data_IF_333228430345
#
_entry.id   IF_333228430345
#
_cell.length_a   1.000
_cell.length_b   1.000
_cell.length_c   1.000
_cell.angle_alpha   90.00
_cell.angle_beta   90.00
_cell.angle_gamma   90.00
#
_symmetry.space_group_name_H-M   'P 1'
#
loop_
_entity.id
_entity.type
_entity.pdbx_description
1 polymer ?
#
# COMPACT_ATOMS: atom_id res chain seq x y z
N UNK A 1 24.28 -6.26 14.67
CA UNK A 1 24.03 -5.94 13.13
C UNK A 1 23.42 -4.69 13.38
N UNK A 2 23.78 -3.73 11.76
CA UNK A 2 23.59 -2.45 12.07
C UNK A 2 21.48 -2.58 12.02
N UNK A 3 20.87 -1.50 12.96
CA UNK A 3 19.57 -1.19 13.52
C UNK A 3 18.88 -0.71 12.71
N UNK A 4 18.21 -0.62 11.62
CA UNK A 4 17.49 0.28 10.41
C UNK A 4 16.95 1.06 11.61
N UNK A 5 17.45 2.42 11.08
CA UNK A 5 16.92 3.77 11.36
C UNK A 5 16.38 4.94 10.01
N UNK A 6 15.36 5.74 10.35
CA UNK A 6 15.06 6.82 9.59
C UNK A 6 15.12 8.03 10.60
N UNK A 7 15.81 8.71 10.38
CA UNK A 7 16.01 10.10 10.59
C UNK A 7 14.97 11.42 10.33
N UNK A 8 14.49 11.91 11.22
CA UNK A 8 13.64 13.01 10.81
C UNK A 8 13.91 13.83 9.47
N UNK A 9 12.95 14.28 8.56
CA UNK A 9 13.21 15.24 7.94
C UNK A 9 13.37 16.29 8.14
N UNK A 10 13.78 17.45 7.10
CA UNK A 10 14.11 19.01 7.79
C UNK A 10 12.61 19.51 8.23
N UNK A 11 11.82 19.01 7.42
CA UNK A 11 10.36 20.01 7.97
C UNK A 11 9.95 19.56 9.57
N UNK A 12 10.14 18.10 9.70
CA UNK A 12 9.63 18.08 10.91
C UNK A 12 10.64 18.27 12.00
N UNK A 13 11.66 18.67 11.83
CA UNK A 13 12.69 19.50 13.05
C UNK A 13 12.49 20.65 12.79
N UNK A 14 12.08 21.50 12.01
CA UNK A 14 12.21 22.91 11.55
C UNK A 14 10.94 23.38 12.17
N UNK A 15 11.12 24.25 13.54
CA UNK A 15 10.12 25.24 14.22
C UNK A 15 9.87 26.43 13.93
N UNK A 16 10.32 26.60 12.80
CA UNK A 16 10.25 27.98 11.59
C UNK A 16 9.03 27.50 10.51
N UNK A 17 8.63 26.17 10.25
CA UNK A 17 7.74 25.58 9.30
C UNK A 17 6.75 25.20 9.77
N UNK A 18 5.33 25.85 9.32
CA UNK A 18 4.04 25.45 9.51
C UNK A 18 3.30 24.96 8.73
N UNK A 19 2.79 23.44 9.14
CA UNK A 19 1.83 22.73 8.21
C UNK A 19 0.30 23.31 8.53
N UNK A 20 0.10 23.51 7.83
CA UNK A 20 -1.93 23.77 7.85
C UNK A 20 -2.40 22.37 7.39
N UNK A 21 -3.04 22.21 8.21
CA UNK A 21 -4.27 21.18 8.37
C UNK A 21 -5.70 21.65 8.26
N UNK A 22 -6.68 21.55 7.53
CA UNK A 22 -7.98 21.96 6.96
C UNK A 22 -8.80 21.02 8.12
N UNK A 23 -8.53 19.98 9.07
CA UNK A 23 -8.98 19.71 10.16
C UNK A 23 -8.62 17.93 9.66
N UNK A 24 -8.51 17.43 8.37
CA UNK A 24 -8.29 15.92 8.47
C UNK A 24 -7.14 15.53 9.32
N UNK A 25 -6.18 16.02 9.89
CA UNK A 25 -4.91 15.85 10.38
C UNK A 25 -4.77 16.26 12.13
N UNK A 26 -6.27 16.93 12.19
CA UNK A 26 -5.93 17.93 13.72
C UNK A 26 -6.87 16.87 14.50
N UNK A 27 -6.87 17.14 15.67
CA UNK A 27 -7.16 15.88 16.80
C UNK A 27 -8.73 15.55 17.22
N UNK A 28 -9.39 15.11 17.50
CA UNK A 28 -10.51 15.44 18.15
C UNK A 28 -11.08 16.54 18.62
N UNK A 29 -10.36 17.03 19.72
CA UNK A 29 -10.76 17.98 20.67
C UNK A 29 -10.81 19.31 19.89
N UNK A 30 -10.15 19.40 19.17
CA UNK A 30 -10.05 20.73 17.94
C UNK A 30 -11.55 20.59 16.99
N UNK A 31 -12.77 21.11 17.62
CA UNK A 31 -13.69 21.20 16.93
C UNK A 31 -14.32 22.20 15.79
N UNK A 32 -13.44 23.21 15.71
CA UNK A 32 -13.51 24.13 14.56
C UNK A 32 -12.19 24.31 14.08
N UNK A 33 -11.99 25.05 12.95
CA UNK A 33 -11.14 25.90 12.13
C UNK A 33 -9.50 24.35 11.88
N UNK A 34 -8.88 24.87 11.52
CA UNK A 34 -7.88 23.98 10.81
C UNK A 34 -6.97 24.02 12.28
N UNK A 35 -5.90 23.35 12.25
CA UNK A 35 -4.49 23.38 12.79
C UNK A 35 -3.10 23.27 12.49
N UNK A 36 -2.01 24.14 12.86
CA UNK A 36 -0.78 24.06 12.21
C UNK A 36 0.03 22.91 13.13
N UNK A 37 0.92 22.53 12.52
CA UNK A 37 1.48 21.27 12.79
C UNK A 37 3.01 22.04 12.57
N UNK A 38 4.36 22.23 13.58
CA UNK A 38 5.56 22.57 13.77
C UNK A 38 6.72 21.57 13.91
N UNK A 39 7.87 22.04 13.99
CA UNK A 39 8.80 21.14 13.34
C UNK A 39 8.96 21.10 15.19
N UNK A 40 9.67 19.78 15.15
CA UNK A 40 10.56 19.63 16.62
C UNK A 40 11.66 19.26 16.52
N UNK A 41 12.97 19.80 16.76
CA UNK A 41 14.23 19.27 16.82
C UNK A 41 14.73 19.02 18.06
N UNK A 42 13.54 18.01 18.57
CA UNK A 42 14.50 16.88 19.69
C UNK A 42 13.65 15.90 19.15
N UNK A 43 13.25 15.44 18.14
CA UNK A 43 13.01 14.48 17.18
C UNK A 43 14.07 12.93 17.73
N UNK A 44 13.78 12.17 18.24
CA UNK A 44 14.32 10.65 17.93
C UNK A 44 14.50 9.98 16.63
N UNK A 45 15.35 9.63 16.00
CA UNK A 45 15.02 8.35 14.70
C UNK A 45 14.26 7.71 15.25
N UNK A 46 13.03 7.29 13.85
CA UNK A 46 12.68 6.45 14.03
C UNK A 46 13.53 4.99 13.64
N UNK A 47 13.21 3.85 14.85
CA UNK A 47 14.02 2.33 14.56
C UNK A 47 13.11 1.35 14.26
N UNK A 48 13.26 0.61 13.57
CA UNK A 48 12.83 -0.82 13.05
C UNK A 48 13.88 -1.85 13.32
N UNK A 49 12.98 -2.96 13.72
CA UNK A 49 14.05 -4.05 14.00
C UNK A 49 12.91 -5.22 13.33
N UNK A 50 13.89 -5.89 12.14
CA UNK A 50 13.08 -6.74 10.91
C UNK A 50 13.08 -7.99 11.85
N UNK A 51 12.68 -8.47 11.41
CA UNK A 51 12.91 -10.17 11.46
C UNK A 51 12.12 -11.26 10.65
N UNK A 52 12.83 -12.17 9.94
CA UNK A 52 12.06 -12.88 9.26
C UNK A 52 12.81 -14.54 8.93
N UNK A 53 12.24 -15.05 8.79
CA UNK A 53 12.37 -16.69 8.83
C UNK A 53 11.73 -17.65 7.38
N UNK A 54 12.43 -18.11 6.61
CA UNK A 54 11.51 -18.25 5.39
C UNK A 54 12.14 -19.98 4.84
N UNK A 55 11.60 -20.47 4.10
CA UNK A 55 11.63 -21.44 3.66
C UNK A 55 11.76 -21.39 2.27
N UNK A 56 12.71 -21.95 1.29
CA UNK A 56 12.87 -21.86 -0.22
C UNK A 56 12.83 -23.52 -0.82
N UNK A 57 12.25 -23.71 -1.57
CA UNK A 57 11.85 -24.97 -2.24
C UNK A 57 12.29 -25.14 -3.98
N UNK A 58 13.32 -25.17 -4.18
CA UNK A 58 13.53 -25.25 -5.95
C UNK A 58 14.48 -26.51 -6.38
N UNK A 59 13.37 -27.22 -7.44
CA UNK A 59 13.14 -28.65 -8.14
C UNK A 59 12.72 -28.53 -9.82
N UNK A 60 14.11 -28.50 -10.49
CA UNK A 60 13.97 -28.13 -11.83
C UNK A 60 13.06 -26.48 -11.82
N UNK A 61 12.39 -26.70 -12.54
CA UNK A 61 11.95 -25.40 -13.06
C UNK A 61 10.70 -24.92 -12.17
N UNK A 62 10.39 -26.24 -11.02
CA UNK A 62 9.48 -25.32 -9.80
C UNK A 62 9.98 -24.39 -8.58
N UNK A 63 9.23 -23.83 -8.21
CA UNK A 63 9.70 -22.96 -7.32
C UNK A 63 8.50 -22.80 -6.24
N UNK A 64 8.98 -23.29 -4.85
CA UNK A 64 7.99 -22.56 -3.98
C UNK A 64 8.61 -21.52 -2.29
N UNK A 65 8.40 -20.40 -2.18
CA UNK A 65 8.77 -20.01 -0.96
C UNK A 65 7.82 -19.49 -0.14
N UNK A 66 8.00 -19.51 1.47
CA UNK A 66 7.44 -19.24 2.52
C UNK A 66 8.18 -18.09 3.52
N UNK A 67 7.76 -17.34 3.70
CA UNK A 67 8.68 -16.05 4.62
C UNK A 67 7.77 -15.76 5.70
N UNK A 68 7.82 -15.95 7.11
CA UNK A 68 7.01 -15.19 8.38
C UNK A 68 8.21 -14.23 8.38
N UNK A 69 7.65 -13.00 8.24
CA UNK A 69 8.40 -11.52 8.88
C UNK A 69 7.67 -10.99 9.87
N UNK A 70 8.12 -10.06 10.60
CA UNK A 70 8.34 -9.55 11.59
C UNK A 70 8.79 -8.45 11.77
N UNK A 71 8.31 -6.61 11.68
CA UNK A 71 8.82 -5.50 12.33
C UNK A 71 7.80 -4.57 12.89
N UNK A 72 9.17 -4.52 14.05
CA UNK A 72 8.91 -3.87 15.12
C UNK A 72 9.29 -2.51 15.02
N UNK A 73 8.22 -1.56 15.30
CA UNK A 73 9.25 -0.42 15.06
C UNK A 73 8.83 0.94 16.36
N UNK A 74 9.51 1.53 16.45
CA UNK A 74 9.83 2.66 17.09
C UNK A 74 10.34 3.94 17.26
N UNK A 75 9.50 4.76 18.29
CA UNK A 75 10.25 6.14 17.88
C UNK A 75 9.55 6.74 16.89
N UNK A 76 8.24 6.08 16.36
CA UNK A 76 7.69 6.96 15.05
C UNK A 76 6.87 8.28 15.36
N UNK A 77 7.59 8.72 14.17
CA UNK A 77 7.46 10.17 13.77
C UNK A 77 5.70 10.50 13.62
N UNK A 78 5.34 11.16 13.98
CA UNK A 78 3.68 11.56 14.06
C UNK A 78 3.64 12.92 14.07
N UNK A 79 2.06 13.28 13.92
CA UNK A 79 1.71 14.64 14.28
C UNK A 79 1.36 14.71 15.61
N UNK A 80 1.68 15.54 16.61
CA UNK A 80 1.62 15.68 17.72
C UNK A 80 0.04 15.73 18.21
N UNK A 81 -0.55 15.31 19.26
CA UNK A 81 -2.29 15.56 19.43
C UNK A 81 -2.39 16.42 20.66
N UNK A 82 -0.81 17.06 21.26
CA UNK A 82 -1.35 18.05 22.34
C UNK A 82 -0.90 19.30 21.40
N UNK A 83 -1.67 20.31 22.16
CA UNK A 83 -1.62 21.89 21.77
C UNK A 83 -0.55 22.54 22.32
N UNK A 84 0.47 22.96 21.62
CA UNK A 84 1.40 23.93 21.75
C UNK A 84 1.64 25.61 22.40
N UNK A 85 0.15 25.95 21.05
CA UNK A 85 -0.35 26.73 21.49
C UNK A 85 -1.34 27.26 20.13
N UNK A 86 -0.94 28.65 19.95
CA UNK A 86 -2.38 29.16 19.14
C UNK A 86 -1.79 30.05 17.85
N UNK A 87 -1.86 30.34 16.63
CA UNK A 87 -1.64 30.87 16.01
C UNK A 87 -1.70 32.30 15.68
N UNK A 88 -1.82 33.13 15.17
CA UNK A 88 -2.48 34.96 14.96
C UNK A 88 -3.50 35.01 14.37
N UNK A 89 -3.61 34.04 14.35
CA UNK A 89 -5.23 33.93 13.32
C UNK A 89 -6.40 33.27 14.09
N UNK A 90 -5.74 32.42 15.44
CA UNK A 90 -6.60 31.66 16.64
C UNK A 90 -6.17 30.06 15.98
N UNK A 91 -5.82 29.39 15.31
CA UNK A 91 -5.66 28.24 15.02
C UNK A 91 -4.30 27.64 15.34
N UNK A 92 -5.06 26.39 16.40
CA UNK A 92 -4.37 25.28 17.21
C UNK A 92 -2.85 25.22 16.43
N UNK A 93 -1.91 25.27 17.38
CA UNK A 93 -0.79 24.93 16.73
C UNK A 93 -0.21 23.71 17.57
N UNK A 94 0.52 22.44 17.19
CA UNK A 94 0.43 20.99 17.05
C UNK A 94 2.22 21.17 16.66
N UNK A 95 2.59 19.87 17.58
CA UNK A 95 4.48 19.70 17.10
C UNK A 95 4.36 18.08 16.80
N UNK A 96 5.47 18.06 15.66
CA UNK A 96 5.67 16.66 15.18
C UNK A 96 6.37 15.95 17.04
N UNK A 97 6.14 15.03 17.10
CA UNK A 97 6.34 13.76 17.92
C UNK A 97 6.87 12.43 17.86
N UNK A 98 7.70 12.08 18.65
CA UNK A 98 8.05 10.71 18.67
C UNK A 98 6.98 10.15 19.49
N UNK A 99 5.95 9.66 18.29
CA UNK A 99 4.29 9.03 18.78
C UNK A 99 4.97 7.20 18.60
N UNK A 100 4.20 6.29 19.90
CA UNK A 100 4.16 5.32 20.41
C UNK A 100 4.85 4.04 19.20
N UNK A 101 4.72 3.26 19.10
CA UNK A 101 4.91 1.86 18.61
C UNK A 101 4.23 0.70 17.80
N UNK A 102 4.65 0.31 16.44
CA UNK A 102 4.28 -0.11 15.22
C UNK A 102 4.27 -1.65 15.23
N UNK A 103 3.61 -2.35 14.92
CA UNK A 103 3.65 -4.02 14.77
C UNK A 103 3.06 -4.13 13.38
N UNK A 104 4.03 -4.69 12.11
CA UNK A 104 4.09 -5.20 11.02
C UNK A 104 4.31 -6.32 10.98
N UNK A 105 3.20 -7.61 10.78
CA UNK A 105 3.52 -9.39 10.82
C UNK A 105 2.86 -9.90 9.61
N UNK A 106 3.58 -10.79 9.34
CA UNK A 106 2.83 -11.33 7.90
C UNK A 106 3.41 -12.56 7.96
N UNK A 107 2.61 -13.25 6.98
CA UNK A 107 3.59 -14.40 5.79
C UNK A 107 3.59 -13.92 4.59
N UNK A 108 4.21 -13.73 3.54
CA UNK A 108 4.84 -14.06 2.28
C UNK A 108 4.87 -15.36 1.57
N UNK A 109 4.48 -15.35 0.77
CA UNK A 109 4.47 -17.21 -0.41
C UNK A 109 4.57 -16.30 -2.09
N UNK A 110 5.43 -17.63 -2.41
CA UNK A 110 5.43 -17.56 -4.01
C UNK A 110 5.66 -18.94 -4.27
N UNK A 111 5.40 -19.15 -5.31
CA UNK A 111 5.31 -20.11 -6.65
C UNK A 111 5.35 -19.94 -7.83
N UNK A 112 6.28 -20.59 -8.66
CA UNK A 112 6.14 -20.77 -9.89
C UNK A 112 6.22 -22.05 -9.90
N UNK A 113 5.05 -22.31 -11.43
CA UNK A 113 5.17 -23.82 -11.37
C UNK A 113 4.93 -24.19 -12.92
N UNK A 114 5.66 -24.61 -13.84
CA UNK A 114 4.84 -24.97 -15.36
C UNK A 114 4.37 -26.06 -15.40
N UNK A 115 3.08 -25.67 -15.98
CA UNK A 115 1.89 -26.80 -15.94
C UNK A 115 2.03 -27.13 -17.05
N UNK A 116 2.27 -26.89 -18.23
CA UNK A 116 3.16 -27.39 -19.66
C UNK A 116 4.12 -27.14 -20.21
N UNK A 117 4.98 -27.83 -19.78
CA UNK A 117 6.73 -27.37 -19.77
C UNK A 117 6.57 -26.71 -21.09
N UNK A 118 7.34 -25.47 -21.20
CA UNK A 118 8.30 -24.69 -22.26
C UNK A 118 6.65 -23.83 -22.87
N UNK A 119 5.29 -23.95 -22.05
CA UNK A 119 3.92 -23.74 -22.93
C UNK A 119 3.47 -22.86 -22.18
N UNK A 120 3.28 -23.20 -20.89
CA UNK A 120 2.20 -22.49 -19.30
C UNK A 120 2.90 -22.66 -18.23
N UNK A 121 3.30 -21.55 -17.67
CA UNK A 121 3.56 -21.31 -16.69
C UNK A 121 2.69 -20.50 -15.80
N UNK A 122 2.26 -20.80 -14.83
CA UNK A 122 1.83 -20.28 -13.28
C UNK A 122 2.87 -19.77 -12.34
N UNK A 123 2.39 -18.18 -12.10
CA UNK A 123 3.42 -17.40 -11.08
C UNK A 123 2.17 -16.90 -10.20
N UNK A 124 2.34 -16.79 -8.60
CA UNK A 124 1.39 -16.55 -7.56
C UNK A 124 2.85 -16.23 -6.87
N UNK A 125 2.43 -14.67 -6.36
CA UNK A 125 2.54 -14.58 -4.84
C UNK A 125 1.79 -14.07 -3.85
N UNK A 126 1.74 -14.01 -2.67
CA UNK A 126 0.55 -14.07 -1.68
C UNK A 126 1.38 -13.57 -0.54
N UNK A 127 1.08 -12.03 0.28
CA UNK A 127 1.41 -11.54 1.65
C UNK A 127 -0.02 -12.07 2.42
N UNK A 128 -0.06 -12.20 3.64
CA UNK A 128 -0.79 -12.60 4.28
C UNK A 128 -0.94 -11.68 5.89
N UNK A 129 -1.71 -10.60 6.25
CA UNK A 129 -1.02 -9.56 7.16
C UNK A 129 -1.55 -10.37 8.56
N UNK A 130 -0.82 -10.70 9.46
CA UNK A 130 -1.26 -11.56 10.86
C UNK A 130 -1.32 -10.26 11.88
N UNK A 131 -0.66 -9.59 11.92
CA UNK A 131 -0.79 -8.03 12.49
C UNK A 131 -0.61 -6.49 11.76
N UNK A 132 -1.01 -5.68 11.64
CA UNK A 132 -1.12 -4.41 11.24
C UNK A 132 -1.30 -3.12 11.72
N UNK A 133 -0.62 -2.78 13.30
CA UNK A 133 -1.54 -2.15 13.73
C UNK A 133 -0.34 -0.95 14.86
N UNK A 134 -1.15 0.06 15.13
CA UNK A 134 -0.31 0.55 16.74
C UNK A 134 -0.35 -0.16 17.80
N UNK A 135 0.81 -0.38 18.73
CA UNK A 135 0.77 -1.05 19.66
C UNK A 135 0.05 -0.74 20.99
N UNK A 136 0.58 0.74 21.14
CA UNK A 136 -0.29 1.46 22.16
C UNK A 136 -1.72 1.35 22.20
N UNK A 137 -2.05 1.45 20.71
CA UNK A 137 -3.93 1.93 20.63
C UNK A 137 -4.70 0.67 20.19
N UNK A 138 -3.67 -0.27 19.54
CA UNK A 138 -4.45 -1.09 18.70
C UNK A 138 -5.19 -0.93 17.68
N UNK A 139 -5.18 0.63 17.15
CA UNK A 139 -5.32 0.73 16.19
C UNK A 139 -4.75 0.27 14.70
N UNK A 140 -5.89 -0.21 13.51
CA UNK A 140 -5.02 -0.76 12.23
C UNK A 140 -3.77 0.45 11.75
N UNK A 141 -3.23 0.62 11.51
CA UNK A 141 -2.10 0.96 10.22
C UNK A 141 -2.75 1.40 9.41
N UNK A 142 -2.38 2.38 8.53
CA UNK A 142 -2.90 2.62 7.24
C UNK A 142 -3.97 1.61 6.70
N UNK A 143 -4.55 1.68 5.35
CA UNK A 143 -5.40 0.89 4.39
C UNK A 143 -4.63 0.23 3.99
N UNK A 144 -4.40 -1.19 4.74
CA UNK A 144 -3.76 -2.71 4.67
C UNK A 144 -4.66 -3.69 4.30
N UNK A 145 -4.49 -4.33 3.32
CA UNK A 145 -5.01 -5.55 2.93
C UNK A 145 -4.63 -6.32 3.69
N UNK A 146 -5.84 -7.50 4.13
CA UNK A 146 -5.86 -8.53 5.48
C UNK A 146 -4.89 -9.79 4.56
N UNK A 147 -5.22 -9.71 3.40
CA UNK A 147 -4.26 -10.76 2.21
C UNK A 147 -4.16 -9.87 1.23
N UNK A 148 -3.13 -10.44 0.55
CA UNK A 148 -3.07 -9.98 -1.27
C UNK A 148 -2.66 -10.84 -1.78
N UNK A 149 -3.30 -11.41 -2.80
CA UNK A 149 -2.81 -12.55 -3.67
C UNK A 149 -2.86 -12.12 -5.36
N UNK A 150 -1.26 -11.78 -5.55
CA UNK A 150 -1.12 -11.80 -7.20
C UNK A 150 -1.27 -13.15 -7.97
N UNK A 151 -1.55 -13.54 -9.42
CA UNK A 151 -1.15 -14.64 -9.96
C UNK A 151 -1.39 -14.36 -11.70
N UNK A 152 -0.29 -14.72 -11.71
CA UNK A 152 -0.51 -14.93 -13.46
C UNK A 152 -0.21 -16.13 -14.02
N UNK A 153 -0.76 -16.25 -15.15
CA UNK A 153 -1.03 -17.43 -16.43
C UNK A 153 -0.41 -16.94 -17.45
N UNK A 154 0.84 -17.37 -17.76
CA UNK A 154 1.62 -17.42 -18.96
C UNK A 154 1.49 -18.37 -19.85
N UNK A 155 1.04 -18.16 -21.28
CA UNK A 155 0.54 -18.84 -22.13
C UNK A 155 1.39 -18.98 -23.42
N UNK A 156 2.45 -19.10 -23.50
CA UNK A 156 3.12 -19.47 -25.30
C UNK A 156 2.28 -20.63 -26.01
N UNK A 157 1.06 -20.24 -26.58
CA UNK A 157 0.24 -20.93 -27.54
C UNK A 157 0.80 -21.61 -28.84
N UNK A 158 1.40 -20.42 -29.52
CA UNK A 158 2.24 -21.07 -30.44
C UNK A 158 3.99 -20.31 -30.47
N UNK A 159 4.95 -20.40 -31.58
CA UNK A 159 6.05 -19.40 -31.72
C UNK A 159 5.52 -17.90 -31.76
N UNK A 160 4.54 -17.71 -32.14
CA UNK A 160 4.27 -16.42 -32.56
C UNK A 160 3.15 -15.30 -31.89
N UNK A 161 2.50 -16.84 -30.92
CA UNK A 161 1.20 -16.55 -30.45
C UNK A 161 1.75 -16.40 -29.01
N UNK A 162 1.29 -15.34 -28.11
CA UNK A 162 1.44 -15.44 -26.37
C UNK A 162 0.20 -15.12 -26.09
N UNK A 163 -0.44 -15.64 -24.60
CA UNK A 163 -0.96 -14.84 -24.14
C UNK A 163 -0.85 -14.68 -22.38
N UNK A 164 -1.10 -13.81 -21.28
CA UNK A 164 -0.94 -13.94 -20.40
C UNK A 164 -2.50 -13.62 -19.31
N UNK A 165 -2.69 -13.87 -18.11
CA UNK A 165 -3.96 -13.56 -17.21
C UNK A 165 -2.93 -13.29 -16.25
N UNK A 166 -3.54 -12.21 -15.32
CA UNK A 166 -3.06 -11.61 -14.61
C UNK A 166 -4.90 -11.66 -13.63
N UNK A 167 -4.70 -11.66 -12.33
CA UNK A 167 -5.13 -11.90 -11.52
C UNK A 167 -4.76 -11.32 -10.33
N UNK A 168 -5.22 -9.72 -9.39
CA UNK A 168 -5.04 -9.69 -8.08
C UNK A 168 -6.08 -9.55 -7.43
N UNK A 169 -5.90 -10.43 -5.73
CA UNK A 169 -7.37 -10.40 -5.17
C UNK A 169 -6.29 -9.84 -4.24
N UNK A 170 -7.18 -8.65 -3.46
CA UNK A 170 -7.48 -7.97 -2.15
C UNK A 170 -8.31 -8.19 -1.10
N UNK A 171 -7.89 -8.54 -0.06
CA UNK A 171 -8.46 -9.10 1.11
C UNK A 171 -9.25 -7.53 1.93
N UNK A 172 -10.08 -7.93 2.67
CA UNK A 172 -10.22 -6.67 3.67
C UNK A 172 -9.88 -6.04 3.85
N UNK A 173 -10.58 -4.89 3.83
CA UNK A 173 -9.43 -3.52 4.52
C UNK A 173 -9.82 -2.58 6.20
N UNK A 174 -9.39 -2.86 6.94
CA UNK A 174 -9.68 -2.37 8.14
C UNK A 174 -9.88 -0.83 7.78
N UNK A 175 -10.96 -0.03 8.37
CA UNK A 175 -10.87 1.36 8.54
C UNK A 175 -9.90 1.97 8.98
N UNK A 176 -9.56 3.24 8.70
CA UNK A 176 -8.44 4.14 10.00
C UNK A 176 -9.46 4.59 10.97
N UNK A 177 -8.96 4.36 12.42
CA UNK A 177 -9.78 4.61 13.31
C UNK A 177 -9.53 6.30 13.77
N UNK A 178 -8.44 6.97 13.12
CA UNK A 178 -8.15 8.28 13.42
C UNK A 178 -9.22 9.54 12.93
N UNK A 179 -9.41 8.69 11.42
CA UNK A 179 -10.34 9.47 10.33
C UNK A 179 -11.66 9.61 11.01
N UNK A 180 -11.50 9.71 12.49
CA UNK A 180 -12.63 10.58 12.51
C UNK A 180 -12.61 12.15 12.17
N UNK A 181 -12.56 12.23 11.12
CA UNK A 181 -12.73 13.63 10.87
C UNK A 181 -13.96 14.44 11.23
N UNK A 182 -13.76 15.75 11.42
CA UNK A 182 -14.76 16.76 11.62
C UNK A 182 -16.16 16.79 10.77
N UNK A 183 -16.16 16.75 9.73
CA UNK A 183 -17.08 16.86 8.98
C UNK A 183 -17.64 15.27 8.24
N UNK A 184 -19.00 15.28 8.81
CA UNK A 184 -19.98 14.06 8.50
C UNK A 184 -19.70 13.57 6.90
N UNK A 185 -19.01 14.27 6.20
CA UNK A 185 -19.08 13.78 4.70
C UNK A 185 -17.80 13.16 5.06
N UNK A 186 -16.67 13.45 5.50
CA UNK A 186 -15.49 12.46 5.59
C UNK A 186 -15.45 11.48 6.21
N UNK A 187 -16.62 11.42 7.43
CA UNK A 187 -16.77 9.94 8.78
C UNK A 187 -17.15 9.39 7.85
N UNK A 188 -18.14 9.23 7.32
CA UNK A 188 -18.66 8.33 6.30
C UNK A 188 -18.10 7.35 5.66
N UNK A 189 -16.83 7.51 4.96
CA UNK A 189 -16.17 7.04 4.24
C UNK A 189 -14.57 6.52 4.60
N UNK A 190 -13.80 6.93 5.48
CA UNK A 190 -12.69 6.51 5.91
C UNK A 190 -13.39 5.49 7.43
N UNK A 191 -14.42 5.65 8.04
CA UNK A 191 -14.89 4.73 8.59
C UNK A 191 -15.38 3.86 8.46
N UNK A 192 -15.48 3.07 6.75
CA UNK A 192 -15.82 2.10 6.64
C UNK A 192 -14.33 1.11 5.80
N UNK A 193 -14.92 -0.42 6.73
CA UNK A 193 -13.84 -1.19 5.78
C UNK A 193 -14.43 -1.22 4.40
N UNK A 194 -13.15 -1.63 3.50
CA UNK A 194 -13.64 -2.09 2.39
C UNK A 194 -13.30 -3.23 2.34
N UNK A 195 -14.40 -4.05 1.70
CA UNK A 195 -14.54 -5.49 1.49
C UNK A 195 -13.44 -6.46 0.35
N UNK A 196 -13.76 -7.72 0.50
CA UNK A 196 -12.29 -7.88 -0.40
C UNK A 196 -12.87 -7.65 -1.81
N UNK A 197 -11.80 -7.81 -2.92
CA UNK A 197 -12.25 -7.08 -3.88
C UNK A 197 -11.22 -7.95 -4.98
N UNK A 198 -11.60 -8.48 -6.12
CA UNK A 198 -10.48 -8.70 -7.35
C UNK A 198 -10.35 -7.88 -8.40
N UNK A 199 -9.31 -8.08 -9.05
CA UNK A 199 -9.11 -6.65 -10.47
C UNK A 199 -8.20 -8.08 -11.43
N UNK A 200 -8.45 -8.27 -12.46
CA UNK A 200 -8.37 -9.17 -13.65
C UNK A 200 -8.13 -8.43 -14.84
N UNK A 201 -6.57 -9.01 -15.50
CA UNK A 201 -6.18 -8.87 -16.69
C UNK A 201 -6.29 -9.75 -17.61
N UNK A 202 -5.95 -9.57 -18.71
CA UNK A 202 -5.70 -10.05 -20.09
C UNK A 202 -4.97 -9.30 -20.94
N UNK A 203 -3.63 -9.70 -21.49
CA UNK A 203 -2.70 -9.69 -22.82
C UNK A 203 -2.80 -9.98 -23.87
N UNK A 204 -1.94 -10.26 -24.94
CA UNK A 204 -2.01 -11.38 -25.86
C UNK A 204 -0.93 -10.37 -26.79
N UNK A 205 0.16 -10.97 -26.99
CA UNK A 205 1.25 -10.88 -27.84
C UNK A 205 1.02 -11.60 -29.24
N UNK A 206 1.43 -10.92 -30.21
CA UNK A 206 1.84 -11.65 -31.87
C UNK A 206 2.74 -11.26 -32.23
N UNK A 207 4.29 -11.95 -32.96
CA UNK A 207 4.97 -11.72 -33.21
C UNK A 207 4.62 -11.81 -34.96
N UNK A 208 4.17 -11.01 -35.80
CA UNK A 208 4.16 -10.90 -36.87
C UNK A 208 5.25 -11.51 -37.87
N UNK A 209 6.42 -11.07 -37.16
CA UNK A 209 7.67 -11.42 -37.78
C UNK A 209 8.77 -11.17 -36.83
N UNK A 210 9.85 -11.59 -37.53
CA UNK A 210 11.22 -11.48 -36.20
C UNK A 210 11.68 -9.94 -35.85
N UNK A 211 11.12 -9.00 -36.60
CA UNK A 211 10.83 -7.51 -36.32
C UNK A 211 9.53 -6.81 -35.86
N UNK A 212 9.03 -7.65 -35.92
CA UNK A 212 7.33 -6.50 -35.58
C UNK A 212 6.50 -7.34 -34.59
N UNK A 213 6.00 -6.61 -33.67
CA UNK A 213 5.34 -7.46 -32.57
C UNK A 213 4.04 -6.90 -32.25
N UNK A 214 3.46 -6.87 -32.23
CA UNK A 214 1.75 -6.31 -31.75
C UNK A 214 1.38 -7.13 -29.90
N UNK A 215 0.64 -6.57 -29.37
CA UNK A 215 0.18 -6.36 -27.99
C UNK A 215 -1.15 -5.52 -28.16
N UNK A 216 -1.84 -6.33 -27.73
CA UNK A 216 -3.18 -6.33 -27.00
C UNK A 216 -3.58 -6.57 -26.07
N UNK A 217 -4.59 -5.44 -25.13
CA UNK A 217 -4.53 -6.49 -23.49
C UNK A 217 -5.91 -5.27 -23.17
N UNK A 218 -6.30 -6.34 -21.66
CA UNK A 218 -7.30 -5.28 -21.13
C UNK A 218 -7.08 -5.53 -19.48
N UNK A 219 -6.89 -4.00 -19.11
CA UNK A 219 -6.76 -4.42 -17.62
C UNK A 219 -8.07 -4.02 -16.66
N UNK A 220 -8.64 -4.76 -15.83
CA UNK A 220 -9.48 -4.75 -14.82
C UNK A 220 -11.13 -4.88 -15.58
N UNK A 221 -10.82 -6.40 -16.32
CA UNK A 221 -12.06 -6.69 -17.36
C UNK A 221 -13.16 -6.35 -16.81
N UNK A 222 -13.90 -6.71 -15.52
CA UNK A 222 -15.01 -6.76 -14.89
C UNK A 222 -15.40 -5.17 -14.68
N UNK A 223 -14.64 -4.06 -15.26
CA UNK A 223 -14.59 -3.49 -14.38
C UNK A 223 -15.22 -2.19 -13.20
N UNK A 224 -14.31 -2.99 -12.03
CA UNK A 224 -14.51 -2.90 -10.87
C UNK A 224 -14.28 -1.74 -10.18
N UNK A 225 -14.75 -0.79 -9.67
CA UNK A 225 -14.91 0.75 -8.96
C UNK A 225 -14.27 -0.03 -7.62
N UNK A 226 -13.52 0.71 -7.13
CA UNK A 226 -12.88 1.23 -5.70
C UNK A 226 -12.68 2.19 -5.05
N UNK A 227 -13.99 2.85 -4.65
CA UNK A 227 -13.41 4.23 -3.91
C UNK A 227 -12.70 3.65 -2.59
N UNK A 228 -11.70 4.09 -2.27
CA UNK A 228 -10.46 4.02 -1.07
C UNK A 228 -10.92 4.51 0.22
N UNK A 229 -11.24 5.54 -0.70
CA UNK A 229 -11.47 6.83 0.85
C UNK A 229 -12.94 8.01 0.21
N UNK A 230 -13.27 8.84 1.62
CA UNK A 230 -14.33 9.80 0.92
C UNK A 230 -13.41 10.76 -0.20
N UNK A 231 -14.61 11.46 -0.56
CA UNK A 231 -15.02 11.86 -2.22
C UNK A 231 -13.92 13.39 -1.36
N UNK A 232 -12.85 13.69 -1.95
CA UNK A 232 -11.40 14.51 -2.14
C UNK A 232 -10.22 14.19 -2.43
N UNK A 233 -9.59 14.65 -1.95
CA UNK A 233 -7.84 14.95 -2.64
C UNK A 233 -7.03 13.52 -2.21
N UNK A 234 -7.74 12.62 -1.20
CA UNK A 234 -6.93 11.77 -0.67
C UNK A 234 -7.83 10.39 -1.42
N UNK A 235 -8.25 10.27 -2.28
CA UNK A 235 -9.11 8.83 -2.84
C UNK A 235 -7.96 8.32 -3.81
N UNK A 236 -8.08 6.96 -3.72
CA UNK A 236 -7.39 6.11 -4.33
C UNK A 236 -8.41 5.26 -4.97
N UNK A 237 -8.88 5.58 -6.25
CA UNK A 237 -9.51 4.71 -6.64
C UNK A 237 -8.98 3.44 -7.41
N UNK A 238 -9.64 2.91 -7.63
CA UNK A 238 -8.89 1.77 -8.90
C UNK A 238 -9.79 2.27 -9.97
N UNK A 239 -8.76 2.30 -10.81
CA UNK A 239 -8.86 2.52 -12.61
C UNK A 239 -10.27 1.53 -12.65
N UNK A 240 -11.23 1.98 -14.12
CA UNK A 240 -11.81 0.81 -14.20
C UNK A 240 -11.33 0.16 -15.21
N UNK A 241 -12.61 -0.38 -16.17
CA UNK A 241 -11.57 -1.19 -17.27
C UNK A 241 -11.03 -0.07 -18.41
N UNK A 242 -9.39 -0.65 -18.80
CA UNK A 242 -8.95 0.01 -19.98
C UNK A 242 -8.78 -1.15 -20.67
N UNK A 243 -8.31 -0.25 -21.92
CA UNK A 243 -8.17 -1.35 -23.43
C UNK A 243 -6.77 -0.26 -23.64
N UNK A 244 -5.93 -0.86 -24.29
CA UNK A 244 -4.39 -0.73 -24.77
C UNK A 244 -3.93 -1.75 -25.67
N UNK A 245 -3.20 -1.22 -26.80
CA UNK A 245 -2.75 -1.85 -27.94
C UNK A 245 -1.12 -0.86 -28.23
N UNK A 246 -0.30 -2.10 -28.10
CA UNK A 246 1.21 -1.32 -28.78
C UNK A 246 1.96 -1.99 -29.96
N UNK A 247 2.37 -1.48 -30.77
CA UNK A 247 3.46 -2.40 -31.97
C UNK A 247 4.97 -2.00 -31.62
N UNK A 248 6.19 -2.69 -31.30
CA UNK A 248 7.14 -3.07 -31.35
C UNK A 248 7.94 -3.25 -32.23
N UNK A 249 9.01 -2.31 -32.64
CA UNK A 249 9.46 -2.74 -33.97
C UNK A 249 11.04 -2.54 -33.67
N UNK A 250 11.86 -3.46 -34.02
CA UNK A 250 12.96 -3.55 -34.21
C UNK A 250 14.13 -3.46 -35.12
N UNK A 251 14.75 -3.32 -35.43
CA UNK A 251 15.71 -3.20 -36.66
C UNK A 251 17.31 -3.32 -36.66
#
# INVERSE_FOLDING_TARGET
MPVPFKAPNLYQTSEGYLLYSKGNGCPKDITSGGCYLVGNKNLDPEISINKEIGLEFTVDDYHASVTYFRNDYQNKIVAGDQIIGRSASGAYVLQWQNGGKALIEGIEASMAVPLMPDRLNWNTNATYMIASEQKDTGNPLSIIPKYTVNTFLDWTITSALSANVNWTLYGKQKPRTHAESRSEETKGLSGKALGAYSLVGANVNYDINKNLRLNVGISNIFDKQIYRSAEGANTYNEPGRAYYAGVTASF
#
